data_IF_804445694185
#
_entry.id   IF_804445694185
#
_cell.length_a   1.000
_cell.length_b   1.000
_cell.length_c   1.000
_cell.angle_alpha   90.00
_cell.angle_beta   90.00
_cell.angle_gamma   90.00
#
_symmetry.space_group_name_H-M   'P 1'
#
loop_
_entity.id
_entity.type
_entity.pdbx_description
1 polymer ?
#
# COMPACT_ATOMS: atom_id res chain seq x y z
N UNK A 1 37.39 -18.88 -54.53
CA UNK A 1 36.02 -19.26 -54.79
C UNK A 1 35.65 -20.39 -54.07
N UNK A 2 34.88 -20.49 -52.74
CA UNK A 2 34.32 -19.11 -52.00
C UNK A 2 34.12 -19.81 -50.67
N UNK A 3 33.08 -18.57 -50.00
CA UNK A 3 33.38 -18.51 -48.71
C UNK A 3 32.77 -19.40 -47.65
N UNK A 4 33.15 -19.89 -46.45
CA UNK A 4 33.13 -18.12 -45.48
C UNK A 4 31.91 -18.25 -44.43
N UNK A 5 31.67 -19.35 -43.68
CA UNK A 5 30.91 -18.90 -42.58
C UNK A 5 29.56 -18.44 -42.60
N UNK A 6 28.62 -19.06 -42.46
CA UNK A 6 26.90 -19.16 -42.29
C UNK A 6 26.73 -19.10 -40.69
N UNK A 7 27.27 -17.85 -40.20
CA UNK A 7 26.74 -17.47 -38.95
C UNK A 7 25.17 -16.47 -38.88
N UNK A 8 23.93 -16.23 -38.70
CA UNK A 8 22.74 -15.25 -38.88
C UNK A 8 23.48 -14.73 -37.86
N UNK A 9 23.00 -13.39 -38.31
CA UNK A 9 23.24 -12.56 -36.92
C UNK A 9 21.58 -12.42 -35.96
N UNK A 10 20.44 -13.07 -36.18
CA UNK A 10 19.31 -13.09 -35.58
C UNK A 10 18.92 -14.06 -34.43
N UNK A 11 20.28 -14.93 -33.86
CA UNK A 11 19.46 -15.17 -32.64
C UNK A 11 19.84 -14.68 -31.33
N UNK A 12 20.56 -13.53 -31.60
CA UNK A 12 21.37 -12.74 -30.30
C UNK A 12 20.01 -11.68 -29.52
N UNK A 13 18.93 -11.55 -29.90
CA UNK A 13 17.92 -10.47 -29.71
C UNK A 13 16.43 -11.05 -28.78
N UNK A 14 16.42 -12.29 -28.40
CA UNK A 14 15.24 -11.96 -27.77
C UNK A 14 14.89 -12.74 -26.30
N UNK A 15 16.14 -12.85 -25.73
CA UNK A 15 16.00 -13.62 -24.36
C UNK A 15 16.49 -12.71 -23.54
N UNK A 16 16.52 -11.19 -23.08
CA UNK A 16 17.40 -10.81 -22.26
C UNK A 16 16.15 -9.83 -21.47
N UNK A 17 14.66 -9.59 -22.37
CA UNK A 17 13.69 -8.53 -21.65
C UNK A 17 12.75 -9.22 -21.06
N UNK A 18 12.26 -10.39 -20.81
CA UNK A 18 11.05 -11.02 -20.51
C UNK A 18 11.75 -11.79 -18.83
N UNK A 19 12.45 -12.06 -18.69
CA UNK A 19 12.91 -12.51 -17.78
C UNK A 19 12.93 -12.52 -16.55
N UNK A 20 13.22 -11.53 -15.99
CA UNK A 20 13.35 -10.58 -15.20
C UNK A 20 12.17 -10.58 -14.34
N UNK A 21 10.64 -10.05 -15.06
CA UNK A 21 9.62 -9.74 -14.62
C UNK A 21 8.87 -10.72 -14.26
N UNK A 22 9.24 -11.76 -15.38
CA UNK A 22 8.64 -13.32 -14.89
C UNK A 22 9.26 -13.79 -13.67
N UNK A 23 10.20 -13.92 -13.84
CA UNK A 23 10.92 -14.33 -12.43
C UNK A 23 10.45 -13.91 -11.15
N UNK A 24 10.60 -12.12 -11.03
CA UNK A 24 9.79 -11.72 -10.02
C UNK A 24 8.75 -11.99 -9.47
N UNK A 25 7.12 -12.13 -10.76
CA UNK A 25 6.06 -12.54 -10.60
C UNK A 25 6.26 -14.20 -9.90
N UNK A 26 6.80 -14.98 -10.54
CA UNK A 26 6.95 -16.37 -9.74
C UNK A 26 7.56 -16.45 -8.66
N UNK A 27 8.06 -15.70 -7.87
CA UNK A 27 9.13 -15.54 -6.72
C UNK A 27 7.69 -15.28 -5.54
N UNK A 28 7.07 -13.97 -6.39
CA UNK A 28 5.69 -13.33 -5.42
C UNK A 28 4.76 -14.26 -5.61
N UNK A 29 4.68 -15.22 -6.55
CA UNK A 29 3.34 -16.35 -6.16
C UNK A 29 3.81 -17.21 -5.63
N UNK A 30 5.02 -18.21 -5.79
CA UNK A 30 5.36 -18.82 -4.54
C UNK A 30 5.69 -18.42 -3.04
N UNK A 31 5.53 -17.12 -2.53
CA UNK A 31 5.99 -16.18 -1.56
C UNK A 31 4.74 -16.18 -1.00
N UNK A 32 3.25 -16.01 -1.79
CA UNK A 32 2.29 -15.78 -1.07
C UNK A 32 1.53 -17.48 -1.06
N UNK A 33 2.11 -18.17 -2.04
CA UNK A 33 1.97 -19.81 -1.43
C UNK A 33 2.25 -20.65 -0.45
N UNK A 34 3.77 -20.19 -0.38
CA UNK A 34 4.48 -20.71 0.83
C UNK A 34 3.78 -19.98 2.02
N UNK A 35 3.64 -19.07 2.03
CA UNK A 35 3.22 -18.12 3.76
C UNK A 35 1.59 -18.46 4.03
N UNK A 36 0.98 -19.51 2.92
CA UNK A 36 0.00 -20.22 3.74
C UNK A 36 -0.27 -21.11 4.34
N UNK A 37 1.03 -21.87 4.50
CA UNK A 37 1.72 -22.86 4.90
C UNK A 37 2.74 -22.92 5.81
N UNK A 38 3.27 -22.25 6.08
CA UNK A 38 4.95 -21.87 6.67
C UNK A 38 4.72 -20.38 7.44
N UNK A 39 5.81 -21.06 8.34
CA UNK A 39 6.37 -19.36 8.54
C UNK A 39 6.83 -18.63 8.16
N UNK A 40 6.43 -16.96 8.43
CA UNK A 40 7.11 -15.94 7.56
C UNK A 40 8.57 -16.14 7.38
N UNK A 41 9.50 -16.49 8.90
CA UNK A 41 10.54 -16.38 9.24
C UNK A 41 11.32 -17.73 8.12
N UNK A 42 10.90 -18.40 8.00
CA UNK A 42 11.12 -19.82 6.82
C UNK A 42 10.72 -19.20 5.56
N UNK A 43 9.97 -18.70 4.93
CA UNK A 43 9.37 -18.24 3.24
C UNK A 43 10.37 -17.06 3.29
N UNK A 44 10.70 -15.61 4.09
CA UNK A 44 11.77 -15.11 3.89
C UNK A 44 13.02 -15.56 4.19
N UNK A 45 13.57 -16.81 4.72
CA UNK A 45 14.93 -17.33 4.14
C UNK A 45 15.20 -17.85 2.89
N UNK A 46 14.21 -18.22 2.29
CA UNK A 46 13.97 -18.78 0.81
C UNK A 46 14.04 -18.20 0.05
N UNK A 47 13.03 -16.82 -0.17
CA UNK A 47 12.59 -15.69 -0.91
C UNK A 47 12.91 -14.70 -0.45
N UNK A 48 13.68 -13.92 -0.76
CA UNK A 48 14.26 -12.68 -0.33
C UNK A 48 13.56 -11.36 -1.52
N UNK A 49 13.01 -10.68 -0.69
CA UNK A 49 12.26 -9.18 -0.97
C UNK A 49 13.14 -8.22 -2.54
N UNK A 50 14.06 -8.74 -2.59
CA UNK A 50 15.12 -8.21 -3.20
C UNK A 50 14.46 -8.82 -4.71
N UNK A 51 14.32 -10.31 -4.75
CA UNK A 51 14.05 -11.15 -5.87
C UNK A 51 12.55 -10.59 -6.03
N UNK A 52 11.66 -10.17 -5.57
CA UNK A 52 10.27 -9.90 -5.85
C UNK A 52 9.75 -8.78 -6.38
N UNK A 53 10.38 -7.34 -5.92
CA UNK A 53 10.70 -6.27 -6.26
C UNK A 53 10.56 -5.42 -7.52
N UNK A 54 10.62 -6.86 -8.62
CA UNK A 54 10.19 -6.63 -9.88
C UNK A 54 8.99 -7.11 -10.22
N UNK A 55 8.10 -7.55 -9.37
CA UNK A 55 6.49 -8.36 -9.44
C UNK A 55 5.61 -6.95 -9.23
N UNK A 56 4.78 -7.44 -10.22
CA UNK A 56 3.51 -5.75 -10.02
C UNK A 56 2.73 -6.75 -8.95
N UNK A 57 2.34 -7.92 -8.93
CA UNK A 57 1.65 -7.94 -7.84
C UNK A 57 2.30 -7.65 -6.36
N UNK A 58 3.73 -7.95 -6.12
CA UNK A 58 4.05 -7.57 -4.86
C UNK A 58 4.35 -5.73 -4.89
N UNK A 59 5.04 -5.00 -5.80
CA UNK A 59 4.14 -3.79 -5.80
C UNK A 59 2.81 -3.36 -5.33
N UNK A 60 1.72 -3.66 -6.17
CA UNK A 60 0.51 -3.97 -5.88
C UNK A 60 0.13 -3.91 -4.17
N UNK A 61 0.85 -4.85 -3.34
CA UNK A 61 0.84 -5.53 -1.95
C UNK A 61 0.50 -4.08 -1.35
N UNK A 62 2.51 -4.04 -1.73
CA UNK A 62 3.19 -2.66 -0.85
C UNK A 62 2.27 -1.55 -1.05
N UNK A 63 1.78 -1.38 -2.14
CA UNK A 63 0.67 0.01 -2.75
C UNK A 63 0.05 0.21 -1.94
N UNK A 64 -0.68 -0.85 -1.56
CA UNK A 64 -2.26 -1.17 -0.96
C UNK A 64 -1.87 -1.08 1.00
N UNK A 65 -0.97 -1.85 1.17
CA UNK A 65 -0.18 -1.40 2.67
C UNK A 65 -0.22 -0.17 3.01
N UNK A 66 0.66 0.24 2.25
CA UNK A 66 0.90 2.07 1.94
C UNK A 66 -0.21 2.73 2.59
N UNK A 67 -0.91 2.43 1.32
CA UNK A 67 -1.98 3.56 1.46
C UNK A 67 -3.42 3.42 2.44
N UNK A 68 -3.24 1.61 3.35
CA UNK A 68 -3.85 1.38 4.59
C UNK A 68 -3.34 1.85 5.78
N UNK A 69 -2.18 1.88 6.23
CA UNK A 69 -1.34 2.04 6.71
C UNK A 69 -1.60 3.79 7.08
N UNK A 70 -1.51 4.46 5.67
CA UNK A 70 -1.70 6.42 5.65
C UNK A 70 -2.75 6.08 6.14
N UNK A 71 -3.81 5.97 5.80
CA UNK A 71 -5.53 5.95 6.61
C UNK A 71 -5.68 5.78 8.04
N UNK A 72 -4.96 4.19 8.16
CA UNK A 72 -4.99 4.24 9.70
C UNK A 72 -4.41 5.12 10.98
N UNK A 73 -3.38 5.61 10.65
CA UNK A 73 -2.36 6.20 10.86
C UNK A 73 -2.96 7.86 11.12
N UNK A 74 -3.50 8.44 9.60
CA UNK A 74 -4.14 9.12 9.89
C UNK A 74 -5.71 9.59 10.58
N UNK A 75 -6.64 8.71 10.72
CA UNK A 75 -7.23 8.35 11.38
C UNK A 75 -7.62 8.12 12.99
N UNK A 76 -6.15 7.61 13.34
CA UNK A 76 -5.75 7.35 14.49
C UNK A 76 -5.36 8.68 15.30
N UNK A 77 -4.43 9.54 14.52
CA UNK A 77 -3.48 10.89 14.73
C UNK A 77 -5.52 11.84 14.98
N UNK A 78 -6.32 12.11 14.08
CA UNK A 78 -7.25 12.79 14.12
C UNK A 78 -8.79 12.28 15.00
N UNK A 79 -8.64 11.14 15.42
CA UNK A 79 -9.61 10.84 16.67
C UNK A 79 -8.77 11.61 17.94
N UNK A 80 -7.51 11.28 17.97
CA UNK A 80 -6.54 11.28 19.33
C UNK A 80 -6.94 13.27 19.47
N UNK A 81 -6.32 13.75 18.30
CA UNK A 81 -6.34 15.24 18.55
C UNK A 81 -7.85 16.11 19.13
N UNK A 82 -8.96 15.08 18.14
CA UNK A 82 -10.08 15.56 18.46
C UNK A 82 -10.77 15.05 20.67
N UNK A 83 -10.80 13.95 20.70
CA UNK A 83 -10.35 13.11 22.14
C UNK A 83 -9.74 14.47 22.64
N UNK A 84 -8.34 15.04 22.28
CA UNK A 84 -7.59 16.25 23.40
C UNK A 84 -8.81 17.84 23.38
N UNK A 85 -9.20 18.12 22.55
CA UNK A 85 -9.57 19.29 21.72
C UNK A 85 -11.07 19.25 22.93
N UNK A 86 -11.87 18.01 21.99
CA UNK A 86 -13.34 18.37 22.42
C UNK A 86 -13.95 17.28 23.82
N UNK A 87 -12.78 16.40 24.19
CA UNK A 87 -13.08 15.47 25.55
C UNK A 87 -13.87 13.99 24.15
N UNK A 88 -14.72 13.27 25.53
CA UNK A 88 -15.19 12.18 24.68
C UNK A 88 -16.01 12.72 23.34
N UNK A 89 -16.02 11.80 22.38
CA UNK A 89 -16.55 11.98 21.75
C UNK A 89 -17.98 10.93 21.36
N UNK A 90 -18.61 11.36 21.52
CA UNK A 90 -20.43 10.55 21.25
C UNK A 90 -19.68 9.59 20.07
N UNK A 91 -20.22 8.07 20.24
CA UNK A 91 -20.29 6.79 19.07
C UNK A 91 -20.29 7.14 18.22
N UNK A 92 -21.65 8.13 17.46
CA UNK A 92 -22.05 8.29 16.21
C UNK A 92 -21.10 9.26 15.57
N UNK A 93 -20.19 9.91 16.04
CA UNK A 93 -19.21 11.03 15.29
C UNK A 93 -17.98 10.31 15.27
N UNK A 94 -17.74 9.21 16.15
CA UNK A 94 -16.78 8.47 15.82
C UNK A 94 -16.87 7.36 14.41
N UNK A 95 -18.30 6.70 14.43
CA UNK A 95 -18.70 6.26 13.60
C UNK A 95 -18.22 6.76 12.17
N UNK A 96 -19.02 7.82 11.96
CA UNK A 96 -18.48 9.10 10.75
C UNK A 96 -17.40 9.24 11.01
N UNK A 97 -16.44 9.75 11.24
CA UNK A 97 -15.07 9.40 10.87
C UNK A 97 -14.35 8.49 10.71
N UNK A 98 -14.83 7.32 11.21
CA UNK A 98 -14.22 6.01 10.99
C UNK A 98 -14.85 6.00 9.41
N UNK A 99 -15.50 6.57 8.86
CA UNK A 99 -16.06 6.59 7.75
C UNK A 99 -15.37 7.01 6.49
N UNK A 100 -14.43 8.43 7.20
CA UNK A 100 -13.43 9.30 5.90
C UNK A 100 -12.37 8.81 5.15
N UNK A 101 -12.66 9.12 4.19
CA UNK A 101 -11.21 8.91 3.42
C UNK A 101 -9.93 9.77 3.81
N UNK A 102 -8.88 9.06 3.37
CA UNK A 102 -7.90 9.91 3.64
C UNK A 102 -7.66 11.48 3.96
N UNK A 103 -8.04 11.59 2.43
CA UNK A 103 -8.06 13.45 1.98
C UNK A 103 -8.89 14.32 2.68
N UNK A 104 -10.52 13.04 3.37
CA UNK A 104 -11.01 14.17 4.53
C UNK A 104 -10.42 13.92 5.85
N UNK A 105 -9.78 12.99 5.74
CA UNK A 105 -9.22 13.22 7.24
C UNK A 105 -7.72 14.33 7.25
N UNK A 106 -7.22 14.38 6.16
CA UNK A 106 -6.07 15.48 6.23
C UNK A 106 -6.84 16.43 6.53
N UNK A 107 -7.97 17.53 5.79
CA UNK A 107 -8.91 18.93 5.71
C UNK A 107 -9.33 18.33 7.36
N UNK A 108 -9.94 17.46 7.77
CA UNK A 108 -10.47 17.45 9.08
C UNK A 108 -9.14 17.78 10.01
N UNK A 109 -8.03 17.35 10.21
CA UNK A 109 -6.57 17.36 10.71
C UNK A 109 -6.61 19.09 10.78
N UNK A 110 -6.37 19.64 9.77
CA UNK A 110 -6.48 21.33 9.56
C UNK A 110 -7.53 21.87 10.35
N UNK A 111 -8.70 21.39 10.08
CA UNK A 111 -9.81 21.87 10.56
C UNK A 111 -10.13 21.84 11.83
N UNK A 112 -9.84 21.19 12.57
CA UNK A 112 -9.92 20.48 14.07
C UNK A 112 -9.24 21.79 14.97
N UNK A 113 -7.96 22.30 13.76
CA UNK A 113 -6.84 23.32 14.52
C UNK A 113 -8.39 25.16 15.10
N UNK A 114 -9.49 24.88 14.44
CA UNK A 114 -10.32 26.10 14.91
C UNK A 114 -11.89 25.57 15.51
N UNK A 115 -11.62 24.42 15.84
CA UNK A 115 -12.73 24.05 16.51
C UNK A 115 -13.20 24.50 18.13
N UNK A 116 -13.97 24.72 18.47
CA UNK A 116 -14.42 25.31 19.95
C UNK A 116 -15.17 24.54 20.77
N UNK A 117 -16.17 23.44 19.82
CA UNK A 117 -17.34 22.74 20.57
C UNK A 117 -17.31 21.09 19.76
N UNK A 118 -18.09 20.60 20.19
CA UNK A 118 -18.22 19.37 19.64
C UNK A 118 -19.64 19.46 18.24
N UNK A 119 -20.49 20.72 18.76
CA UNK A 119 -21.19 21.26 17.85
C UNK A 119 -20.19 21.39 16.07
N UNK A 120 -19.19 22.10 16.49
CA UNK A 120 -18.79 22.54 15.04
C UNK A 120 -18.01 21.50 14.28
N UNK A 121 -17.47 20.38 15.47
CA UNK A 121 -17.12 18.93 14.68
C UNK A 121 -18.51 18.03 13.76
N UNK A 122 -19.56 18.12 14.56
CA UNK A 122 -20.77 17.89 13.94
C UNK A 122 -21.11 18.50 12.16
N UNK A 123 -21.44 19.74 12.33
CA UNK A 123 -21.48 20.80 11.66
C UNK A 123 -20.24 20.44 10.24
N UNK A 124 -19.27 20.25 10.41
CA UNK A 124 -17.92 20.10 9.79
C UNK A 124 -18.34 18.74 8.94
N UNK A 125 -18.61 17.72 10.14
CA UNK A 125 -19.45 16.41 9.16
C UNK A 125 -20.11 16.05 8.05
N UNK A 126 -20.96 16.91 8.28
CA UNK A 126 -22.25 17.24 7.82
C UNK A 126 -21.94 18.04 6.47
N UNK A 127 -21.19 18.69 5.98
CA UNK A 127 -20.13 19.14 4.92
C UNK A 127 -20.28 17.74 4.09
N UNK A 128 -20.36 18.00 3.13
CA UNK A 128 -19.66 16.71 1.75
C UNK A 128 -18.42 17.43 1.49
#
# INVERSE_FOLDING_TARGET
>A
MQRGLGGFPHERLHQDIEEKPLRGNLAACVDVLAGLRFEKDLVRRLLSEEIMEESVTYQDIIQKGRQRGKQEEARFIVMRLLTLRLGLLDPVLQQKIEGLSITRLEELSEALLDFETVTDLAVWLDQE
#
